data_IF_138080865678
#
_entry.id   IF_138080865678
#
_cell.length_a   1.000
_cell.length_b   1.000
_cell.length_c   1.000
_cell.angle_alpha   90.00
_cell.angle_beta   90.00
_cell.angle_gamma   90.00
#
_symmetry.space_group_name_H-M   'P 1'
#
loop_
_entity.id
_entity.type
_entity.pdbx_description
1 polymer ?
#
# COMPACT_ATOMS: atom_id res chain seq x y z
N UNK A 1 16.50 -5.83 -5.04
CA UNK A 1 17.19 -6.53 -3.45
C UNK A 1 17.56 -5.74 -2.54
N UNK A 2 17.04 -5.00 -1.63
CA UNK A 2 17.52 -4.65 -0.36
C UNK A 2 18.35 -4.77 0.20
N UNK A 3 19.87 -4.67 -0.12
CA UNK A 3 20.99 -5.75 0.47
C UNK A 3 21.34 -5.24 2.04
N UNK A 4 21.13 -4.39 2.51
CA UNK A 4 21.52 -3.81 3.56
C UNK A 4 20.53 -2.88 4.45
N UNK A 5 19.73 -2.36 5.06
CA UNK A 5 19.46 -1.40 6.10
C UNK A 5 20.56 -1.00 7.19
N UNK A 6 21.59 -0.09 6.99
CA UNK A 6 22.49 0.43 7.66
C UNK A 6 22.03 1.80 7.94
N UNK A 7 21.25 2.10 9.12
CA UNK A 7 20.44 3.51 9.39
C UNK A 7 19.93 3.29 10.83
N UNK A 8 20.20 4.74 10.97
CA UNK A 8 20.76 5.09 12.40
C UNK A 8 19.44 5.00 13.44
N UNK A 9 19.76 4.08 14.65
CA UNK A 9 18.55 3.87 16.00
C UNK A 9 18.17 4.91 16.60
N UNK A 10 16.68 5.54 15.86
CA UNK A 10 16.08 6.31 16.75
C UNK A 10 15.34 6.33 17.89
N UNK A 11 16.01 6.43 18.71
CA UNK A 11 15.79 5.99 20.35
C UNK A 11 14.34 6.78 20.40
N UNK A 12 13.18 5.79 21.19
CA UNK A 12 12.52 6.56 21.79
C UNK A 12 12.24 6.48 23.39
N UNK A 13 11.61 7.59 23.81
CA UNK A 13 12.01 7.95 25.29
C UNK A 13 11.56 7.52 26.06
N UNK A 14 11.66 6.26 25.91
CA UNK A 14 11.03 5.04 27.01
C UNK A 14 11.34 3.78 26.62
N UNK A 15 12.98 3.82 26.03
CA UNK A 15 13.71 2.32 26.35
C UNK A 15 12.82 1.34 25.20
N UNK A 16 12.10 2.14 24.63
CA UNK A 16 11.65 0.59 23.50
C UNK A 16 12.56 1.25 21.82
N UNK A 17 12.74 0.31 21.29
CA UNK A 17 13.33 0.77 20.06
C UNK A 17 12.69 0.22 18.91
N UNK A 18 12.36 1.21 17.55
CA UNK A 18 11.50 0.64 16.64
C UNK A 18 12.25 1.32 15.03
N UNK A 19 12.42 -0.02 14.65
CA UNK A 19 12.84 0.25 13.05
C UNK A 19 11.99 0.08 12.05
N UNK A 20 11.63 0.95 10.93
CA UNK A 20 10.48 1.02 10.20
C UNK A 20 11.17 0.39 8.72
N UNK A 21 10.63 -0.80 8.42
CA UNK A 21 11.21 -1.71 6.90
C UNK A 21 10.60 -1.34 6.12
N UNK A 22 10.63 -0.23 4.95
CA UNK A 22 9.53 -0.47 4.00
C UNK A 22 10.21 -0.99 2.76
N UNK A 23 9.24 -1.86 2.33
CA UNK A 23 9.53 -2.80 1.07
C UNK A 23 8.71 -2.17 -0.29
N UNK A 24 9.63 -1.78 -1.23
CA UNK A 24 9.32 -1.06 -2.55
C UNK A 24 8.39 -2.09 -3.31
N UNK A 25 6.87 -1.24 -3.87
CA UNK A 25 6.06 -1.57 -4.53
C UNK A 25 5.99 -2.34 -5.21
N UNK A 26 7.10 -2.67 -6.32
CA UNK A 26 7.62 -3.43 -7.29
C UNK A 26 8.22 -4.48 -7.50
N UNK A 27 8.56 -4.92 -6.23
CA UNK A 27 9.58 -5.96 -5.47
C UNK A 27 8.96 -7.34 -5.72
N UNK A 28 8.43 -7.62 -6.32
CA UNK A 28 7.37 -9.11 -6.57
C UNK A 28 8.64 -10.07 -5.98
N UNK A 29 8.32 -10.79 -4.77
CA UNK A 29 8.85 -11.71 -3.97
C UNK A 29 8.62 -12.30 -2.55
N UNK A 30 8.86 -13.09 -2.65
CA UNK A 30 8.89 -12.98 -0.67
C UNK A 30 9.89 -12.54 -0.32
N UNK A 31 9.82 -11.88 1.00
CA UNK A 31 11.06 -11.28 1.98
C UNK A 31 11.50 -12.08 2.76
N UNK A 32 12.32 -12.19 2.82
CA UNK A 32 13.04 -12.89 4.05
C UNK A 32 13.82 -11.88 4.91
N UNK A 33 13.37 -11.46 6.38
CA UNK A 33 14.49 -10.67 7.18
C UNK A 33 14.67 -11.32 8.28
N UNK A 34 16.10 -11.32 8.51
CA UNK A 34 16.97 -11.59 9.87
C UNK A 34 16.83 -10.47 10.53
N UNK A 35 16.68 -10.70 11.76
CA UNK A 35 17.04 -10.14 12.98
C UNK A 35 18.16 -10.55 13.85
N UNK A 36 19.75 -9.89 13.84
CA UNK A 36 20.59 -10.19 14.64
C UNK A 36 20.52 -9.10 15.65
N UNK A 37 20.07 -9.73 17.61
CA UNK A 37 20.15 -8.90 18.46
C UNK A 37 21.31 -9.64 19.08
N UNK A 38 22.24 -8.56 19.64
CA UNK A 38 23.29 -8.74 20.75
C UNK A 38 23.31 -8.20 22.21
N UNK A 39 22.93 -8.86 23.07
CA UNK A 39 22.99 -8.18 24.78
C UNK A 39 24.26 -7.78 24.94
N UNK A 40 24.17 -6.90 25.39
CA UNK A 40 25.18 -6.86 27.12
C UNK A 40 24.32 -6.67 27.90
N UNK A 41 23.04 -7.13 28.20
CA UNK A 41 22.20 -7.20 29.87
C UNK A 41 20.93 -7.38 29.44
N UNK A 42 20.56 -8.69 29.08
CA UNK A 42 19.34 -8.81 29.79
C UNK A 42 17.81 -9.03 28.96
N UNK A 43 17.57 -8.86 27.48
CA UNK A 43 16.52 -8.53 27.67
C UNK A 43 16.54 -9.83 26.31
N UNK A 44 15.72 -11.07 26.82
CA UNK A 44 15.52 -12.15 26.08
C UNK A 44 14.78 -12.51 25.11
N UNK A 45 13.51 -11.25 24.45
CA UNK A 45 12.51 -11.24 23.74
C UNK A 45 12.55 -10.02 22.39
N UNK A 46 12.49 -10.23 21.42
CA UNK A 46 12.15 -9.37 20.11
C UNK A 46 10.69 -9.78 19.76
N UNK A 47 9.95 -8.50 19.74
CA UNK A 47 8.42 -8.34 19.76
C UNK A 47 8.54 -8.04 18.20
N UNK A 48 8.32 -9.02 17.75
CA UNK A 48 7.95 -8.70 15.91
C UNK A 48 6.24 -8.00 15.88
N UNK A 49 6.25 -7.22 15.45
CA UNK A 49 4.56 -6.70 14.91
C UNK A 49 4.75 -6.52 13.11
N UNK A 50 4.24 -7.83 12.43
CA UNK A 50 4.01 -7.14 11.08
C UNK A 50 2.52 -6.77 10.56
N UNK A 51 2.79 -5.66 10.44
CA UNK A 51 1.91 -4.33 9.79
C UNK A 51 1.18 -4.53 8.15
N UNK A 52 0.42 -5.10 7.59
CA UNK A 52 0.28 -4.85 5.79
C UNK A 52 0.25 -3.27 5.95
N UNK A 53 1.11 -2.40 5.80
CA UNK A 53 0.55 -1.07 5.40
C UNK A 53 0.19 -1.06 4.19
N UNK A 54 -1.15 -0.96 3.99
CA UNK A 54 -1.67 -0.71 2.77
C UNK A 54 -1.76 0.53 2.42
N UNK A 55 -1.33 0.75 1.76
CA UNK A 55 -1.21 1.87 0.81
C UNK A 55 -2.60 2.79 0.47
N UNK A 56 -2.58 3.94 1.07
CA UNK A 56 -3.62 5.41 0.72
C UNK A 56 -3.41 6.18 -0.16
N UNK A 57 -4.37 6.38 -0.84
CA UNK A 57 -4.53 7.94 -1.76
C UNK A 57 -5.62 8.68 -1.52
N UNK A 58 -5.60 9.51 -1.78
CA UNK A 58 -6.53 10.85 -1.75
C UNK A 58 -6.90 10.93 -3.60
N UNK A 59 -8.18 11.41 -3.48
CA UNK A 59 -8.60 11.42 -4.91
C UNK A 59 -8.66 12.85 -5.43
N UNK A 60 -7.39 13.24 -6.33
CA UNK A 60 -7.54 14.68 -6.57
C UNK A 60 -7.95 15.21 -7.66
N UNK A 61 -8.87 14.35 -8.54
CA UNK A 61 -9.85 14.50 -9.60
C UNK A 61 -11.23 15.33 -9.12
N UNK A 62 -12.10 15.88 -9.54
CA UNK A 62 -13.02 16.78 -9.44
C UNK A 62 -13.92 15.30 -9.45
N UNK A 63 -13.98 14.74 -9.89
CA UNK A 63 -14.86 13.60 -10.26
C UNK A 63 -14.08 12.26 -10.33
N UNK A 64 -14.34 11.13 -10.04
CA UNK A 64 -13.75 9.88 -10.52
C UNK A 64 -14.34 9.02 -10.10
N UNK A 65 -14.41 8.35 -11.15
CA UNK A 65 -15.65 7.03 -10.87
C UNK A 65 -14.87 5.67 -10.96
N UNK A 66 -16.07 4.95 -9.61
CA UNK A 66 -15.26 3.60 -8.89
C UNK A 66 -16.07 2.56 -10.24
N UNK A 67 -15.81 2.00 -10.55
CA UNK A 67 -15.87 0.81 -11.13
C UNK A 67 -15.90 -0.59 -10.98
N UNK A 68 -16.86 -1.61 -11.80
CA UNK A 68 -16.83 -3.15 -11.38
C UNK A 68 -15.68 -3.82 -11.60
N UNK A 69 -15.07 -3.05 -13.02
CA UNK A 69 -13.55 -4.05 -12.94
C UNK A 69 -12.93 -2.92 -13.44
N UNK A 70 -11.50 -3.20 -14.24
CA UNK A 70 -10.35 -2.37 -14.60
C UNK A 70 -10.55 -1.91 -16.07
N UNK A 71 -11.79 -1.55 -16.57
CA UNK A 71 -11.94 -0.89 -17.90
C UNK A 71 -12.96 0.00 -17.93
N UNK A 72 -13.02 0.68 -18.56
CA UNK A 72 -14.24 2.24 -19.15
C UNK A 72 -15.35 1.27 -20.56
N UNK A 73 -14.78 0.46 -21.02
CA UNK A 73 -15.75 -0.37 -21.89
C UNK A 73 -16.50 -1.44 -21.39
N UNK A 74 -17.79 -0.79 -21.38
CA UNK A 74 -19.08 -1.48 -21.21
C UNK A 74 -19.27 -2.06 -19.55
N UNK A 75 -18.94 -0.70 -19.38
CA UNK A 75 -18.92 -0.41 -17.32
C UNK A 75 -19.07 0.46 -17.20
N UNK A 76 -20.74 -0.14 -16.48
CA UNK A 76 -20.93 1.28 -15.91
C UNK A 76 -20.54 1.85 -14.47
N UNK A 77 -19.98 3.41 -14.48
CA UNK A 77 -19.18 3.50 -12.72
C UNK A 77 -20.34 2.67 -11.49
N UNK A 78 -20.38 2.27 -10.70
CA UNK A 78 -20.72 2.06 -9.52
C UNK A 78 -21.51 3.28 -8.70
N UNK A 79 -20.47 4.30 -8.74
CA UNK A 79 -20.32 5.70 -7.89
C UNK A 79 -19.40 6.43 -8.81
N UNK A 80 -19.18 7.57 -8.10
CA UNK A 80 -18.72 9.09 -8.15
C UNK A 80 -17.80 9.27 -6.81
N UNK A 81 -16.33 9.37 -7.10
CA UNK A 81 -16.16 9.70 -5.87
C UNK A 81 -15.19 11.27 -6.07
N UNK A 82 -15.70 12.19 -5.03
CA UNK A 82 -15.00 13.69 -5.09
C UNK A 82 -13.80 13.44 -4.96
N UNK A 83 -13.06 15.04 -4.87
CA UNK A 83 -12.01 15.17 -4.73
C UNK A 83 -11.73 15.54 -2.98
N UNK A 84 -10.76 14.85 -2.55
CA UNK A 84 -10.64 14.71 -1.03
C UNK A 84 -11.06 13.09 -0.01
N UNK A 85 -11.41 12.05 -1.29
CA UNK A 85 -11.99 10.69 -0.64
C UNK A 85 -10.53 10.13 -0.56
N UNK A 86 -10.51 9.53 0.22
CA UNK A 86 -9.00 8.61 1.22
C UNK A 86 -9.58 7.45 0.78
N UNK A 87 -8.98 6.66 -0.11
CA UNK A 87 -9.15 5.35 -0.76
C UNK A 87 -8.09 4.40 -0.49
N UNK A 88 -8.25 3.37 0.88
CA UNK A 88 -7.43 2.33 0.54
C UNK A 88 -6.72 1.44 -0.89
N UNK A 89 -5.63 1.54 -1.12
CA UNK A 89 -5.05 0.77 -2.19
C UNK A 89 -5.01 -0.70 -2.02
N UNK A 90 -5.75 -1.68 -2.47
CA UNK A 90 -5.30 -2.82 -2.31
C UNK A 90 -4.31 -3.71 -3.56
N UNK A 91 -4.42 -3.06 -4.65
CA UNK A 91 -3.29 -3.09 -5.38
C UNK A 91 -3.35 -2.21 -6.51
N UNK A 92 -2.45 -2.73 -7.85
CA UNK A 92 -2.27 -2.11 -9.16
C UNK A 92 -2.77 -3.37 -9.92
N UNK A 93 -3.74 -2.97 -10.84
CA UNK A 93 -3.66 -3.78 -11.91
C UNK A 93 -4.37 -3.44 -13.44
N UNK A 94 -4.02 -4.21 -14.37
CA UNK A 94 -3.84 -4.01 -15.71
C UNK A 94 -5.16 -4.19 -16.15
N UNK A 95 -5.89 -3.56 -17.17
CA UNK A 95 -6.76 -3.89 -17.84
C UNK A 95 -6.69 -4.65 -18.95
N UNK A 96 -7.77 -5.69 -18.84
CA UNK A 96 -7.42 -7.11 -19.98
C UNK A 96 -7.41 -6.37 -21.22
N UNK A 97 -9.11 -5.45 -21.17
CA UNK A 97 -9.39 -5.45 -23.00
C UNK A 97 -9.60 -3.60 -23.27
N UNK A 98 -9.20 -2.79 -22.20
CA UNK A 98 -9.21 -1.11 -22.63
C UNK A 98 -7.77 -0.80 -22.36
N UNK A 99 -7.11 -0.73 -23.60
CA UNK A 99 -6.04 0.06 -23.62
C UNK A 99 -5.50 1.46 -23.54
N UNK A 100 -6.72 2.18 -23.80
CA UNK A 100 -6.72 3.48 -23.45
C UNK A 100 -6.51 4.09 -22.09
N UNK A 101 -6.69 3.10 -21.26
CA UNK A 101 -6.67 3.28 -19.65
C UNK A 101 -5.91 2.11 -19.32
N UNK A 102 -4.81 1.98 -19.35
CA UNK A 102 -4.08 -0.04 -19.61
C UNK A 102 -4.27 -0.03 -17.78
N UNK A 103 -3.68 1.25 -17.07
CA UNK A 103 -3.45 1.02 -15.58
C UNK A 103 -4.74 1.42 -14.09
N UNK A 104 -4.75 0.40 -13.01
CA UNK A 104 -6.18 0.40 -12.51
C UNK A 104 -5.11 0.59 -10.94
N UNK A 105 -6.19 1.25 -10.30
CA UNK A 105 -6.24 0.50 -8.83
C UNK A 105 -7.20 0.05 -8.28
N UNK A 106 -7.10 -1.30 -7.95
CA UNK A 106 -8.34 -1.94 -6.87
C UNK A 106 -8.28 -1.02 -5.53
N UNK A 107 -9.37 -0.59 -4.87
CA UNK A 107 -9.37 0.11 -4.39
C UNK A 107 -10.96 -0.43 -3.14
N UNK A 108 -10.50 0.24 -2.05
CA UNK A 108 -11.60 0.34 -0.86
C UNK A 108 -12.08 1.76 -0.36
N UNK A 109 -13.58 2.31 -0.45
CA UNK A 109 -13.81 3.51 0.18
C UNK A 109 -14.00 3.78 1.42
N UNK A 110 -14.44 4.93 2.15
CA UNK A 110 -14.64 4.66 3.47
C UNK A 110 -15.77 3.90 3.89
N UNK A 111 -16.65 3.76 3.19
CA UNK A 111 -18.24 3.40 3.05
C UNK A 111 -17.76 2.00 2.94
N UNK A 112 -16.61 1.25 2.91
CA UNK A 112 -16.59 0.06 2.48
C UNK A 112 -16.74 -0.78 0.97
N UNK A 113 -17.18 -0.20 0.19
CA UNK A 113 -17.03 -0.52 -1.37
C UNK A 113 -15.78 -0.73 -2.04
N UNK A 114 -15.77 -1.60 -2.48
CA UNK A 114 -14.64 -2.41 -3.44
C UNK A 114 -15.01 -1.87 -5.05
N UNK A 115 -13.83 -1.59 -5.50
CA UNK A 115 -13.90 -1.76 -6.86
C UNK A 115 -12.71 -1.07 -7.19
N UNK A 116 -12.61 -0.50 -9.00
CA UNK A 116 -11.41 0.00 -9.81
C UNK A 116 -11.73 1.23 -9.78
N UNK A 117 -10.63 1.59 -10.14
CA UNK A 117 -10.50 3.33 -10.44
C UNK A 117 -9.08 3.42 -11.27
N UNK A 118 -9.31 4.49 -12.42
CA UNK A 118 -8.71 4.78 -13.16
C UNK A 118 -6.98 5.42 -12.12
N UNK A 119 -6.06 4.61 -12.72
CA UNK A 119 -4.61 5.25 -12.23
C UNK A 119 -4.30 6.20 -13.34
N UNK A 120 -3.48 7.22 -12.15
CA UNK A 120 -2.96 9.03 -12.93
C UNK A 120 -2.52 8.35 -14.40
N UNK A 121 -2.18 9.08 -15.30
CA UNK A 121 -1.31 8.87 -16.51
C UNK A 121 -0.17 9.50 -16.67
#
# INVERSE_FOLDING_TARGET
MVTSLNGDWRGTSNGTWTQLLSVPENAGGSFDFYVQYYERTGSSAINVALEEVQPTAEVTASTLNLRSKPSTLNNTPITELNSGTNLKILRKVQSANDTSVPDWYQVVTPDGRQGYVAAPV
#
